data_IF_789804578603
#
_entry.id   IF_789804578603
#
_cell.length_a   1.000
_cell.length_b   1.000
_cell.length_c   1.000
_cell.angle_alpha   90.00
_cell.angle_beta   90.00
_cell.angle_gamma   90.00
#
_symmetry.space_group_name_H-M   'P 1'
#
loop_
_entity.id
_entity.type
_entity.pdbx_description
1 polymer ?
#
# COMPACT_ATOMS: atom_id res chain seq x y z
N UNK A 1 8.62 -20.94 -0.08
CA UNK A 1 6.98 -20.57 -0.30
C UNK A 1 6.15 -20.34 -1.81
N UNK A 2 5.67 -20.52 -2.46
CA UNK A 2 5.05 -19.33 -3.60
C UNK A 2 3.65 -18.54 -2.89
N UNK A 3 3.81 -17.87 -3.58
CA UNK A 3 2.79 -16.62 -3.23
C UNK A 3 0.89 -17.09 -3.35
N UNK A 4 0.78 -18.21 -3.83
CA UNK A 4 -0.71 -18.68 -3.93
C UNK A 4 -0.87 -20.07 -2.38
N UNK A 5 0.52 -20.39 -1.75
CA UNK A 5 0.21 -20.78 -1.08
C UNK A 5 0.20 -20.38 0.46
N UNK A 6 0.20 -18.84 0.31
CA UNK A 6 -0.17 -18.38 1.67
C UNK A 6 -1.31 -17.82 1.52
N UNK A 7 -2.55 -18.02 3.12
CA UNK A 7 -3.73 -17.63 2.57
C UNK A 7 -3.72 -15.47 2.56
N UNK A 8 -4.89 -15.61 2.04
CA UNK A 8 -5.01 -13.83 1.87
C UNK A 8 -4.88 -13.58 3.10
N UNK A 9 -4.08 -12.22 3.96
CA UNK A 9 -4.51 -11.67 4.94
C UNK A 9 -5.88 -10.78 5.34
N UNK A 10 -6.55 -10.30 6.34
CA UNK A 10 -7.19 -9.54 6.45
C UNK A 10 -7.17 -8.62 8.02
N UNK A 11 -7.79 -7.06 7.56
CA UNK A 11 -7.25 -6.29 9.06
C UNK A 11 -8.17 -6.99 10.25
N UNK A 12 -7.54 -7.40 10.69
CA UNK A 12 -8.47 -8.01 12.48
C UNK A 12 -9.51 -6.98 12.30
N UNK A 13 -10.88 -7.39 13.52
CA UNK A 13 -11.53 -6.33 13.62
C UNK A 13 -10.64 -4.75 14.89
N UNK A 14 -11.07 -3.82 14.64
CA UNK A 14 -10.55 -2.56 14.99
C UNK A 14 -8.90 -2.33 14.23
N UNK A 15 -8.89 -3.25 13.58
CA UNK A 15 -7.26 -2.67 13.04
C UNK A 15 -6.26 -3.76 13.52
N UNK A 16 -4.94 -3.54 12.86
CA UNK A 16 -3.89 -4.33 14.23
C UNK A 16 -3.28 -3.50 14.73
N UNK A 17 -3.60 -2.70 15.09
CA UNK A 17 -3.77 -2.20 15.87
C UNK A 17 -2.10 -0.83 15.81
N UNK A 18 -0.66 -0.71 17.07
CA UNK A 18 0.59 -0.07 16.70
C UNK A 18 1.60 -0.87 16.41
N UNK A 19 1.62 -1.81 16.40
CA UNK A 19 2.51 -2.91 15.68
C UNK A 19 1.78 -3.58 14.64
N UNK A 20 3.11 -3.87 13.75
CA UNK A 20 2.84 -4.32 12.24
C UNK A 20 2.31 -5.85 12.81
N UNK A 21 1.72 -6.47 12.17
CA UNK A 21 1.53 -7.80 12.16
C UNK A 21 2.80 -8.61 12.28
N UNK A 22 3.08 -10.26 12.12
CA UNK A 22 3.74 -10.62 11.53
C UNK A 22 4.38 -10.80 10.26
N UNK A 23 5.05 -10.89 9.38
CA UNK A 23 5.28 -10.92 8.40
C UNK A 23 4.52 -12.03 7.82
N UNK A 24 3.29 -11.40 6.20
CA UNK A 24 2.54 -12.07 5.68
C UNK A 24 3.02 -13.00 4.94
N UNK A 25 4.06 -12.63 3.65
CA UNK A 25 5.15 -12.99 2.81
C UNK A 25 6.29 -13.38 3.48
N UNK A 26 6.49 -13.48 4.31
CA UNK A 26 8.24 -13.99 4.95
C UNK A 26 8.70 -15.32 4.40
N UNK A 27 7.84 -15.64 4.27
CA UNK A 27 8.00 -17.32 3.71
C UNK A 27 8.27 -17.18 2.07
N UNK A 28 7.85 -16.62 1.36
CA UNK A 28 7.79 -16.39 -0.10
C UNK A 28 8.96 -16.27 -1.00
N UNK A 29 9.36 -16.87 -1.82
CA UNK A 29 10.69 -16.42 -2.78
C UNK A 29 10.29 -16.32 -4.21
N UNK A 30 9.01 -16.13 -4.35
CA UNK A 30 9.12 -16.00 -5.74
C UNK A 30 9.45 -14.55 -6.14
N UNK A 31 10.30 -14.26 -7.42
CA UNK A 31 10.48 -13.07 -7.85
C UNK A 31 9.49 -12.14 -8.01
N UNK A 32 9.63 -11.08 -7.81
CA UNK A 32 8.80 -10.00 -8.40
C UNK A 32 8.37 -10.08 -9.91
N UNK A 33 7.22 -9.77 -10.21
CA UNK A 33 7.35 -9.84 -11.70
C UNK A 33 7.59 -8.51 -12.60
N UNK A 34 7.86 -9.04 -13.72
CA UNK A 34 8.57 -7.27 -14.81
C UNK A 34 7.32 -6.64 -14.53
N UNK A 35 7.90 -5.59 -14.56
CA UNK A 35 7.06 -3.98 -14.39
C UNK A 35 6.97 -3.40 -12.72
N UNK A 36 6.57 -4.77 -11.77
CA UNK A 36 6.39 -4.08 -10.49
C UNK A 36 7.50 -3.40 -9.58
N UNK A 37 6.97 -2.35 -9.24
CA UNK A 37 8.63 -1.51 -8.58
C UNK A 37 9.17 -2.27 -7.41
N UNK A 38 10.43 -2.36 -6.66
CA UNK A 38 10.86 -3.12 -5.71
C UNK A 38 10.22 -1.76 -4.48
N UNK A 39 8.96 -1.85 -4.05
CA UNK A 39 8.51 -1.20 -3.22
C UNK A 39 8.53 -1.83 -1.48
N UNK A 40 9.17 -3.05 -1.34
CA UNK A 40 9.43 -3.79 0.02
C UNK A 40 9.93 -2.91 1.16
N UNK A 41 9.81 -3.19 2.32
CA UNK A 41 10.27 -2.66 3.55
C UNK A 41 9.44 -1.26 4.20
N UNK A 42 9.90 -1.00 5.39
CA UNK A 42 9.05 0.13 5.51
C UNK A 42 9.71 1.49 5.46
N UNK A 43 8.68 2.50 5.39
CA UNK A 43 8.64 3.53 4.74
C UNK A 43 7.87 4.33 5.29
N UNK A 44 8.44 5.60 5.87
CA UNK A 44 7.98 6.69 6.92
C UNK A 44 7.87 8.11 6.11
N UNK A 45 6.79 8.96 6.25
CA UNK A 45 6.98 10.06 5.63
C UNK A 45 7.74 11.19 6.23
N UNK A 46 8.06 11.71 4.89
CA UNK A 46 9.40 12.71 5.07
C UNK A 46 8.66 14.07 4.50
N UNK A 47 7.60 14.29 3.81
CA UNK A 47 7.33 15.14 3.10
C UNK A 47 5.55 14.80 2.91
N UNK A 48 4.58 15.69 3.50
CA UNK A 48 3.09 15.47 2.75
C UNK A 48 2.62 17.03 2.26
N UNK A 49 1.90 16.87 0.66
CA UNK A 49 1.50 18.60 0.28
C UNK A 49 -0.61 17.83 0.26
N UNK A 50 -1.35 18.85 0.70
CA UNK A 50 -2.67 19.16 -0.16
C UNK A 50 -3.06 19.70 -0.99
N UNK A 51 -3.13 19.19 -2.45
CA UNK A 51 -3.34 20.37 -3.69
C UNK A 51 -2.13 20.86 -3.86
N UNK A 52 -0.82 20.12 -3.52
CA UNK A 52 0.33 21.11 -4.12
C UNK A 52 1.11 21.85 -2.73
N UNK A 53 -0.01 21.61 -1.45
CA UNK A 53 0.45 22.90 -0.87
C UNK A 53 0.94 22.21 0.34
N UNK A 54 2.31 21.77 0.94
CA UNK A 54 2.82 21.49 2.16
C UNK A 54 1.57 21.28 3.64
N UNK A 55 1.52 19.90 4.05
CA UNK A 55 0.59 19.96 5.43
C UNK A 55 1.44 20.53 6.50
N UNK A 56 0.58 21.07 7.68
CA UNK A 56 1.62 21.26 8.97
C UNK A 56 2.68 20.43 9.21
N UNK A 57 3.30 20.48 10.06
CA UNK A 57 4.36 19.79 10.51
C UNK A 57 3.73 18.70 11.82
N UNK A 58 2.56 19.23 12.15
CA UNK A 58 1.63 18.71 13.62
C UNK A 58 0.48 17.56 12.72
N UNK A 59 0.06 17.81 11.23
CA UNK A 59 -0.59 16.72 10.40
C UNK A 59 -0.65 15.34 10.73
N UNK A 60 -1.18 14.81 11.17
CA UNK A 60 -1.56 13.08 11.55
C UNK A 60 -0.73 12.01 10.45
N UNK A 61 -0.68 12.82 8.78
CA UNK A 61 -0.01 12.04 8.01
C UNK A 61 1.43 12.05 7.78
N UNK A 62 2.32 13.36 8.77
CA UNK A 62 3.58 13.70 8.78
C UNK A 62 4.14 12.40 10.02
N UNK A 63 3.14 11.32 10.73
CA UNK A 63 3.37 10.49 11.13
C UNK A 63 3.26 8.96 10.93
N UNK A 64 2.90 8.84 9.73
CA UNK A 64 2.41 7.65 8.76
C UNK A 64 4.02 7.03 8.05
N UNK A 65 3.43 5.82 8.62
CA UNK A 65 4.53 4.21 8.34
C UNK A 65 4.00 3.53 8.26
N UNK A 66 4.33 3.10 6.74
CA UNK A 66 3.38 1.74 6.07
C UNK A 66 4.83 0.55 5.79
N UNK A 67 4.30 -0.72 5.90
CA UNK A 67 4.79 -1.53 5.83
C UNK A 67 4.62 -2.62 4.30
N UNK A 68 5.72 -2.65 3.86
CA UNK A 68 5.22 -3.17 1.77
C UNK A 68 5.96 -4.34 1.78
N UNK A 69 5.23 -5.87 1.72
CA UNK A 69 6.02 -6.68 1.43
C UNK A 69 4.93 -7.29 0.05
N UNK A 70 6.17 -7.70 -1.17
CA UNK A 70 5.90 -7.94 -2.24
C UNK A 70 6.82 -9.77 -2.54
N UNK A 71 5.77 -10.30 -3.11
CA UNK A 71 6.47 -11.75 -3.82
C UNK A 71 5.47 -11.73 -4.88
N UNK A 72 6.19 -12.00 -6.42
CA UNK A 72 5.63 -12.54 -7.65
C UNK A 72 4.51 -11.19 -7.61
N UNK A 73 3.46 -11.60 -8.08
CA UNK A 73 2.59 -10.57 -8.66
C UNK A 73 1.69 -9.58 -7.24
N UNK A 74 1.71 -10.34 -6.03
CA UNK A 74 1.76 -9.98 -4.92
C UNK A 74 1.68 -8.99 -4.10
N UNK A 75 1.61 -8.35 -3.65
CA UNK A 75 1.59 -7.02 -2.51
C UNK A 75 0.48 -7.00 -1.38
N UNK A 76 1.11 -7.13 -0.11
CA UNK A 76 0.63 -6.72 1.11
C UNK A 76 1.08 -5.37 1.70
N UNK A 77 0.30 -4.37 1.93
CA UNK A 77 0.49 -3.30 2.64
C UNK A 77 0.00 -2.95 4.01
N UNK A 78 0.43 -3.25 4.87
CA UNK A 78 0.10 -2.75 6.24
C UNK A 78 0.54 -0.96 5.93
N UNK A 79 -0.25 -0.36 6.42
CA UNK A 79 -0.52 0.86 6.95
C UNK A 79 -1.98 1.60 7.84
N UNK A 80 -1.86 2.55 8.05
CA UNK A 80 -2.47 3.09 9.23
C UNK A 80 -3.59 2.23 10.16
N UNK A 81 -2.95 0.89 10.45
CA UNK A 81 -4.01 -0.06 11.08
C UNK A 81 -4.65 -1.42 10.24
N UNK A 82 -4.78 -0.77 8.96
CA UNK A 82 -5.40 -1.83 7.86
C UNK A 82 -4.40 -2.67 6.86
N UNK A 83 -4.29 -3.92 6.89
CA UNK A 83 -3.72 -5.21 5.58
C UNK A 83 -4.83 -4.64 4.32
N UNK A 84 -3.80 -4.15 3.29
CA UNK A 84 -4.47 -4.33 2.27
C UNK A 84 -3.58 -5.73 1.14
N UNK A 85 -3.98 -6.46 1.08
CA UNK A 85 -3.24 -7.72 0.14
C UNK A 85 -4.03 -7.95 -0.75
N UNK A 86 -3.36 -7.60 -2.21
CA UNK A 86 -4.35 -8.36 -3.01
C UNK A 86 -2.99 -8.44 -4.33
N UNK A 87 -3.57 -9.00 -5.44
CA UNK A 87 -2.26 -9.62 -6.49
C UNK A 87 -2.75 -8.11 -7.66
N UNK A 88 -1.55 -7.72 -7.85
CA UNK A 88 -1.68 -6.79 -8.59
C UNK A 88 -1.91 -7.50 -10.29
N UNK A 89 -3.03 -8.00 -10.63
CA UNK A 89 -3.52 -8.56 -12.10
C UNK A 89 -4.35 -8.31 -12.53
N UNK A 90 -5.04 -7.10 -12.30
CA UNK A 90 -5.97 -6.08 -13.01
C UNK A 90 -7.56 -6.61 -12.32
N UNK A 91 -7.58 -7.91 -11.72
CA UNK A 91 -9.00 -8.47 -11.57
C UNK A 91 -9.46 -7.90 -10.05
N UNK A 92 -11.05 -8.01 -9.96
CA UNK A 92 -11.59 -7.81 -8.98
C UNK A 92 -11.48 -8.90 -8.35
N UNK A 93 -11.05 -10.09 -8.07
CA UNK A 93 -11.89 -11.13 -7.23
C UNK A 93 -10.23 -11.39 -6.84
N UNK A 94 -9.29 -11.12 -7.25
CA UNK A 94 -7.41 -11.16 -7.03
C UNK A 94 -7.45 -9.45 -6.24
N UNK A 95 -8.27 -8.53 -6.18
CA UNK A 95 -8.11 -6.77 -5.65
C UNK A 95 -7.68 -7.24 -4.00
N UNK A 96 -7.86 -6.10 -3.23
CA UNK A 96 -8.16 -5.66 -2.22
C UNK A 96 -9.53 -6.11 -1.60
N UNK A 97 -9.75 -7.12 -0.35
CA UNK A 97 -11.39 -7.53 -0.40
C UNK A 97 -10.98 -7.05 1.55
N UNK A 98 -10.92 -6.34 1.82
CA UNK A 98 -10.82 -5.78 3.72
C UNK A 98 -12.02 -4.48 3.86
N UNK A 99 -11.48 -3.68 4.82
CA UNK A 99 -12.39 -2.49 5.44
C UNK A 99 -11.49 -1.21 5.36
N UNK A 100 -12.29 -0.45 5.49
CA UNK A 100 -11.48 1.09 5.36
C UNK A 100 -11.20 1.33 6.51
N UNK A 101 -9.83 1.62 6.60
CA UNK A 101 -9.18 2.40 7.40
C UNK A 101 -9.95 3.31 8.29
N UNK A 102 -10.95 4.25 7.65
CA UNK A 102 -11.41 4.93 8.73
C UNK A 102 -12.75 4.57 9.85
N UNK A 103 -13.15 3.21 9.57
CA UNK A 103 -13.70 2.56 11.03
C UNK A 103 -13.56 1.19 11.18
N UNK A 104 -12.65 0.52 10.21
CA UNK A 104 -12.12 -0.87 10.50
C UNK A 104 -13.34 -1.65 10.17
N UNK A 105 -14.34 -1.21 9.45
CA UNK A 105 -15.83 -2.07 9.31
C UNK A 105 -16.25 -1.74 8.08
N UNK A 106 -16.25 -0.35 7.46
CA UNK A 106 -17.08 -0.58 6.02
C UNK A 106 -16.30 -1.59 4.94
N UNK A 107 -16.46 -1.88 4.69
CA UNK A 107 -15.75 -3.12 3.28
C UNK A 107 -15.31 -2.04 2.11
N UNK A 108 -14.47 -2.50 1.63
CA UNK A 108 -14.06 -2.19 0.21
C UNK A 108 -13.21 -3.21 -0.66
N UNK A 109 -13.56 -2.53 -1.95
CA UNK A 109 -12.89 -3.43 -2.76
C UNK A 109 -12.04 -2.78 -3.92
N UNK A 110 -11.15 -2.82 -4.05
CA UNK A 110 -9.78 -2.45 -4.85
C UNK A 110 -9.12 -3.41 -6.02
N UNK A 111 -9.46 -2.92 -6.72
CA UNK A 111 -8.75 -3.41 -8.42
C UNK A 111 -6.64 -2.91 -8.03
N UNK A 112 -5.95 -3.80 -7.86
CA UNK A 112 -4.70 -3.59 -7.75
C UNK A 112 -3.68 -3.68 -9.64
N UNK A 113 -2.75 -3.36 -9.75
CA UNK A 113 -2.21 -3.43 -11.19
C UNK A 113 -0.62 -2.80 -10.71
N UNK A 114 0.22 -3.44 -11.36
CA UNK A 114 1.33 -2.82 -12.01
C UNK A 114 1.81 -2.47 -12.92
N UNK A 115 1.97 -0.94 -13.00
CA UNK A 115 2.00 -0.15 -15.00
C UNK A 115 2.85 0.75 -14.86
N UNK A 116 3.92 0.12 -15.43
CA UNK A 116 5.11 1.17 -15.93
C UNK A 116 5.82 1.41 -14.42
N UNK A 117 6.55 0.61 -13.63
CA UNK A 117 6.81 1.00 -12.37
C UNK A 117 6.14 1.61 -11.35
N UNK A 118 4.94 1.55 -11.65
CA UNK A 118 3.82 2.16 -10.47
C UNK A 118 2.83 1.29 -10.10
N UNK A 119 2.71 1.17 -8.35
CA UNK A 119 1.22 0.46 -8.02
C UNK A 119 0.49 1.29 -8.20
N UNK A 120 -0.71 0.54 -8.85
CA UNK A 120 -2.37 1.53 -9.02
C UNK A 120 -2.71 0.87 -8.28
N UNK A 121 -3.96 1.34 -7.60
CA UNK A 121 -5.42 0.96 -6.77
C UNK A 121 -6.27 1.64 -7.10
N UNK A 122 -7.47 0.80 -7.84
CA UNK A 122 -8.61 1.38 -8.04
C UNK A 122 -10.01 0.80 -7.17
N UNK A 123 -10.30 1.38 -6.76
CA UNK A 123 -11.67 1.02 -6.29
C UNK A 123 -12.70 1.42 -6.76
N UNK A 124 -13.36 0.13 -6.43
CA UNK A 124 -14.82 -0.76 -7.12
C UNK A 124 -16.12 0.64 -6.47
N UNK A 125 -16.38 0.88 -7.60
CA UNK A 125 -17.91 1.74 -7.42
C UNK A 125 -17.41 3.28 -7.69
N UNK A 126 -15.87 3.64 -7.65
CA UNK A 126 -15.70 5.19 -7.86
C UNK A 126 -14.58 5.62 -9.26
N UNK A 127 -15.34 5.49 -10.08
CA UNK A 127 -14.66 5.67 -11.27
C UNK A 127 -13.86 6.93 -11.28
N UNK A 128 -12.37 6.90 -11.93
CA UNK A 128 -11.13 8.08 -11.89
C UNK A 128 -10.68 8.06 -10.45
N UNK A 129 -10.83 7.59 -9.60
CA UNK A 129 -9.61 7.32 -8.35
C UNK A 129 -8.55 6.30 -8.41
N UNK A 130 -7.36 7.04 -8.80
CA UNK A 130 -6.24 6.25 -8.44
C UNK A 130 -5.30 6.23 -7.63
N UNK A 131 -5.10 5.52 -6.77
CA UNK A 131 -4.07 5.80 -5.57
C UNK A 131 -2.73 5.08 -6.25
N UNK A 132 -1.55 5.77 -6.27
CA UNK A 132 -0.43 5.80 -6.99
C UNK A 132 0.20 5.09 -5.60
N UNK A 133 1.56 4.69 -5.59
CA UNK A 133 3.20 4.50 -5.47
C UNK A 133 4.26 4.11 -6.45
N UNK A 134 4.86 5.18 -6.60
CA UNK A 134 6.24 4.66 -7.18
C UNK A 134 7.08 5.13 -6.62
N UNK A 135 8.26 4.71 -7.52
CA UNK A 135 9.66 5.20 -6.45
C UNK A 135 9.91 6.87 -7.35
N UNK A 136 10.65 7.74 -6.63
CA UNK A 136 11.76 8.31 -7.25
C UNK A 136 12.83 8.68 -7.63
N UNK A 137 13.77 9.17 -8.33
CA UNK A 137 15.25 9.16 -8.53
C UNK A 137 15.70 8.77 -7.58
N UNK A 138 15.59 9.07 -6.60
CA UNK A 138 16.44 9.18 -4.76
C UNK A 138 15.88 8.09 -4.26
N UNK A 139 15.00 7.26 -4.85
CA UNK A 139 14.62 5.88 -4.04
C UNK A 139 13.14 6.06 -3.08
N UNK A 140 12.76 7.54 -3.16
CA UNK A 140 11.67 7.87 -2.42
C UNK A 140 10.47 7.11 -3.04
N UNK A 141 9.37 6.96 -2.19
CA UNK A 141 8.15 6.37 -2.50
C UNK A 141 7.00 7.26 -2.30
N UNK A 142 7.27 8.13 -3.76
CA UNK A 142 5.60 8.98 -4.07
C UNK A 142 4.43 8.24 -4.03
N UNK A 143 3.54 8.48 -2.90
CA UNK A 143 2.11 8.10 -2.51
C UNK A 143 1.80 9.16 -2.88
N UNK A 144 0.69 8.65 -3.91
CA UNK A 144 -0.69 9.77 -3.42
C UNK A 144 -2.21 9.63 -4.04
N UNK A 145 -3.04 10.15 -3.45
CA UNK A 145 -4.61 9.76 -2.88
C UNK A 145 -5.12 11.46 -3.13
N UNK A 146 -5.84 11.13 -4.48
CA UNK A 146 -6.83 11.99 -5.21
C UNK A 146 -7.79 12.26 -4.31
N UNK A 147 -8.71 11.33 -3.78
CA UNK A 147 -9.79 11.52 -3.13
C UNK A 147 -9.60 12.12 -1.70
N UNK A 148 -8.30 12.68 -0.78
CA UNK A 148 -8.06 13.13 0.40
C UNK A 148 -7.56 14.68 0.14
N UNK A 149 -8.06 15.31 -1.05
CA UNK A 149 -7.92 16.64 -1.27
C UNK A 149 -6.60 16.61 -1.96
N UNK A 150 -6.15 15.83 -2.59
CA UNK A 150 -5.20 15.53 -3.91
C UNK A 150 -3.75 15.38 -2.81
N UNK A 151 -4.01 14.66 -2.00
CA UNK A 151 -2.88 14.17 -0.96
C UNK A 151 -1.52 13.70 -1.97
N UNK A 152 -0.32 14.30 -1.86
CA UNK A 152 0.75 13.45 -2.01
C UNK A 152 1.57 13.48 -0.95
N UNK A 153 2.40 12.36 -0.84
CA UNK A 153 3.25 11.96 0.45
C UNK A 153 4.64 11.49 -0.45
N UNK A 154 5.80 12.18 0.09
CA UNK A 154 7.13 11.22 -0.03
C UNK A 154 7.38 10.63 1.48
N UNK A 155 7.79 9.01 0.63
CA UNK A 155 8.02 8.54 1.73
C UNK A 155 9.71 8.03 1.89
N UNK A 156 10.29 8.00 3.15
CA UNK A 156 11.55 7.56 2.60
C UNK A 156 11.89 5.78 3.45
N UNK A 157 12.35 4.80 2.45
CA UNK A 157 12.51 3.47 3.35
C UNK A 157 13.84 3.66 4.12
N UNK A 158 13.19 2.58 5.74
CA UNK A 158 14.00 3.12 6.86
C UNK A 158 14.42 1.44 7.10
N UNK A 159 14.10 -0.09 6.06
CA UNK A 159 14.66 -0.79 6.42
C UNK A 159 15.27 -1.27 5.05
N UNK A 160 15.99 -2.60 4.87
CA UNK A 160 16.08 -3.46 3.94
C UNK A 160 14.37 -4.04 3.27
N UNK A 161 14.60 -4.20 1.86
CA UNK A 161 13.88 -5.09 1.38
C UNK A 161 13.43 -6.15 2.03
N UNK A 162 11.85 -6.38 2.57
CA UNK A 162 11.47 -7.86 3.57
C UNK A 162 10.82 -8.80 2.30
#
# INVERSE_FOLDING_TARGET
MKANQIPVAHTPPGGYGKTFPPLILGGCTEPLVQGAPDLRGIWKTIRAERAGVSVPADDRIMFYTERIEQCGDRIVDCGGGTIADARADGTEGNGVHDVSVFDFKTPIHVIATYEDQVFVLRPVGLPGIEVTRRLDADGHMIWTRPDLGGLKVTLERVSDPI
#
